data_IF_510736065625
#
_entry.id   IF_510736065625
#
_cell.length_a   1.000
_cell.length_b   1.000
_cell.length_c   1.000
_cell.angle_alpha   90.00
_cell.angle_beta   90.00
_cell.angle_gamma   90.00
#
_symmetry.space_group_name_H-M   'P 1'
#
loop_
_entity.id
_entity.type
_entity.pdbx_description
1 polymer ?
#
# COMPACT_ATOMS: atom_id res chain seq x y z
N UNK A 1 -35.11 8.69 24.22
CA UNK A 1 -34.90 8.37 22.94
C UNK A 1 -33.53 7.25 22.49
N UNK A 2 -32.25 7.34 23.21
CA UNK A 2 -31.90 6.37 23.16
C UNK A 2 -31.97 5.43 23.23
N UNK A 3 -32.62 4.72 24.65
CA UNK A 3 -33.17 3.31 25.07
C UNK A 3 -34.29 2.93 23.95
N UNK A 4 -34.86 3.45 23.41
CA UNK A 4 -36.21 3.26 22.54
C UNK A 4 -35.54 3.19 20.76
N UNK A 5 -34.42 3.66 20.76
CA UNK A 5 -33.76 3.42 19.52
C UNK A 5 -33.25 2.32 19.47
N UNK A 6 -32.29 1.76 20.81
CA UNK A 6 -31.96 0.71 20.89
C UNK A 6 -32.79 -0.55 21.20
N UNK A 7 -34.16 -0.41 21.89
CA UNK A 7 -35.12 -1.52 21.72
C UNK A 7 -35.37 -1.88 20.54
N UNK A 8 -35.88 -0.77 19.68
CA UNK A 8 -36.48 -0.73 18.22
C UNK A 8 -35.38 -1.90 17.14
N UNK A 9 -34.16 -1.39 17.62
CA UNK A 9 -32.67 -2.25 16.75
C UNK A 9 -32.28 -3.78 16.92
N UNK A 10 -32.66 -4.07 18.64
CA UNK A 10 -32.32 -5.62 19.23
C UNK A 10 -33.77 -6.33 18.50
N UNK A 11 -35.03 -5.83 18.97
CA UNK A 11 -36.04 -6.39 18.14
C UNK A 11 -36.08 -7.26 16.99
N UNK A 12 -35.41 -6.61 15.78
CA UNK A 12 -35.54 -6.73 14.48
C UNK A 12 -34.15 -7.08 14.26
N UNK A 13 -33.17 -8.27 14.68
CA UNK A 13 -32.21 -8.41 14.48
C UNK A 13 -31.84 -8.48 13.13
N UNK A 14 -32.84 -9.59 11.88
CA UNK A 14 -32.00 -9.79 10.94
C UNK A 14 -31.72 -8.39 10.16
N UNK A 15 -32.58 -7.41 10.49
CA UNK A 15 -32.25 -6.20 9.97
C UNK A 15 -31.20 -5.43 10.42
N UNK A 16 -31.14 -5.78 12.16
CA UNK A 16 -29.33 -4.99 12.32
C UNK A 16 -28.43 -5.68 11.85
N UNK A 17 -28.42 -7.03 11.52
CA UNK A 17 -27.37 -8.00 11.07
C UNK A 17 -26.92 -7.07 9.80
N UNK A 18 -27.99 -7.18 8.57
CA UNK A 18 -28.12 -6.43 7.40
C UNK A 18 -27.46 -5.01 7.48
N UNK A 19 -27.95 -4.48 8.02
CA UNK A 19 -26.93 -2.62 8.18
C UNK A 19 -26.01 -2.72 8.99
N UNK A 20 -25.29 -3.40 9.72
CA UNK A 20 -24.18 -3.86 10.03
C UNK A 20 -23.05 -4.06 9.61
N UNK A 21 -24.11 -5.48 8.35
CA UNK A 21 -23.12 -6.72 7.66
C UNK A 21 -23.31 -5.68 6.55
N UNK A 22 -23.61 -4.65 5.66
CA UNK A 22 -23.18 -3.60 4.81
C UNK A 22 -21.92 -2.87 5.23
N UNK A 23 -22.32 -2.27 6.56
CA UNK A 23 -21.34 -1.16 6.66
C UNK A 23 -20.34 -1.94 7.01
N UNK A 24 -19.97 -3.19 7.79
CA UNK A 24 -19.08 -3.61 7.69
C UNK A 24 -18.14 -4.02 6.63
N UNK A 25 -18.78 -4.80 5.44
CA UNK A 25 -18.57 -5.11 4.34
C UNK A 25 -17.76 -3.79 3.93
N UNK A 26 -18.39 -2.79 3.63
CA UNK A 26 -17.38 -1.52 2.63
C UNK A 26 -16.62 -1.12 3.50
N UNK A 27 -16.47 -1.08 4.62
CA UNK A 27 -15.35 -0.85 6.17
C UNK A 27 -13.90 -1.62 5.23
N UNK A 28 -14.51 -2.82 5.53
CA UNK A 28 -13.72 -4.15 4.95
C UNK A 28 -12.89 -3.78 4.11
N UNK A 29 -13.44 -3.50 2.60
CA UNK A 29 -13.22 -3.27 1.51
C UNK A 29 -12.29 -1.93 1.35
N UNK A 30 -12.96 -0.52 2.12
CA UNK A 30 -11.75 0.20 2.51
C UNK A 30 -10.34 0.01 2.76
N UNK A 31 -10.39 -0.81 4.19
CA UNK A 31 -9.44 -0.55 4.84
C UNK A 31 -8.77 -1.99 4.04
N UNK A 32 -9.12 -2.90 3.53
CA UNK A 32 -8.02 -4.05 2.51
C UNK A 32 -7.49 -3.79 1.50
N UNK A 33 -8.54 -2.61 0.77
CA UNK A 33 -7.67 -2.10 -0.46
C UNK A 33 -6.54 -0.74 0.22
N UNK A 34 -6.84 -0.12 0.99
CA UNK A 34 -5.91 0.91 1.45
C UNK A 34 -4.68 0.46 1.87
N UNK A 35 -4.77 -0.99 2.76
CA UNK A 35 -3.80 -2.07 3.60
C UNK A 35 -3.02 -2.37 2.45
N UNK A 36 -3.46 -3.53 0.97
CA UNK A 36 -2.60 -3.76 0.08
C UNK A 36 -2.32 -2.48 -0.38
N UNK A 37 -2.19 -1.27 -0.58
CA UNK A 37 -1.76 -0.10 -0.98
C UNK A 37 -0.54 0.33 -0.22
N UNK A 38 -1.07 0.31 0.98
CA UNK A 38 0.15 0.69 2.07
C UNK A 38 1.30 -0.29 1.78
N UNK A 39 0.72 -1.98 1.80
CA UNK A 39 1.77 -2.85 1.55
C UNK A 39 2.98 -2.59 0.53
N UNK A 40 1.80 -2.44 -0.41
CA UNK A 40 2.78 -2.09 -2.04
C UNK A 40 3.68 -1.16 -1.73
N UNK A 41 3.12 -0.08 -1.46
CA UNK A 41 4.09 1.46 -0.74
C UNK A 41 5.40 0.94 -0.42
N UNK A 42 4.99 -0.21 0.66
CA UNK A 42 6.34 -0.23 1.62
C UNK A 42 7.26 -1.46 0.76
N UNK A 43 6.50 -2.21 0.21
CA UNK A 43 7.54 -2.83 -0.35
C UNK A 43 8.24 -2.30 -1.97
N UNK A 44 7.66 -1.28 -2.41
CA UNK A 44 8.61 -0.87 -3.32
C UNK A 44 9.64 0.22 -2.72
N UNK A 45 9.73 0.69 -1.53
CA UNK A 45 11.12 1.69 -1.12
C UNK A 45 11.71 0.17 -0.72
N UNK A 46 11.47 -0.79 -0.39
CA UNK A 46 12.52 -2.17 0.41
C UNK A 46 13.38 -2.42 0.41
N UNK A 47 14.33 -1.79 -0.90
CA UNK A 47 15.79 -1.96 -1.65
C UNK A 47 16.46 -0.63 -0.70
N UNK A 48 15.63 0.32 -1.60
CA UNK A 48 16.40 1.84 -0.47
C UNK A 48 16.78 1.69 1.08
N UNK A 49 15.33 1.05 1.50
CA UNK A 49 15.50 0.63 3.19
C UNK A 49 16.54 0.18 3.81
N UNK A 50 16.61 -1.07 2.96
CA UNK A 50 17.97 -1.91 3.62
C UNK A 50 19.46 -1.92 3.01
N UNK A 51 19.51 -0.91 2.05
CA UNK A 51 21.13 -0.46 1.62
C UNK A 51 21.59 0.28 2.81
N UNK A 52 22.36 -0.02 3.24
CA UNK A 52 23.30 1.37 4.45
C UNK A 52 23.63 2.48 3.92
N UNK A 53 23.69 2.62 2.52
CA UNK A 53 24.31 3.59 2.26
C UNK A 53 23.23 5.19 2.84
N UNK A 54 23.68 6.54 3.48
CA UNK A 54 22.90 7.40 3.81
C UNK A 54 22.62 8.36 2.08
N UNK A 55 23.60 8.48 1.70
CA UNK A 55 23.94 9.01 0.02
C UNK A 55 23.53 8.41 -1.01
N UNK A 56 22.62 8.54 -2.00
CA UNK A 56 22.30 7.99 -3.33
C UNK A 56 22.83 9.66 -4.41
N UNK A 57 23.70 8.97 -4.97
CA UNK A 57 23.47 9.87 -6.46
C UNK A 57 23.42 8.95 -7.84
N UNK A 58 23.07 9.84 -8.42
CA UNK A 58 22.03 9.49 -10.05
C UNK A 58 22.21 10.48 -11.23
N UNK A 59 21.48 10.03 -12.26
CA UNK A 59 21.76 10.84 -12.61
C UNK A 59 20.95 12.43 -12.71
N UNK A 60 21.28 13.24 -13.42
CA UNK A 60 20.42 14.79 -13.17
C UNK A 60 19.11 14.48 -13.95
N UNK A 61 17.85 15.04 -12.75
CA UNK A 61 16.74 15.17 -13.09
C UNK A 61 15.69 13.31 -12.56
N UNK A 62 16.85 12.51 -12.19
CA UNK A 62 15.96 11.29 -11.40
C UNK A 62 15.89 11.33 -10.04
N UNK A 63 14.57 11.60 -9.55
CA UNK A 63 14.10 11.45 -7.90
C UNK A 63 13.45 10.07 -7.55
N UNK A 64 13.41 9.01 -8.69
CA UNK A 64 12.68 7.67 -8.39
C UNK A 64 13.62 6.34 -8.66
N UNK A 65 12.98 5.19 -8.76
CA UNK A 65 13.83 4.22 -9.19
C UNK A 65 12.46 3.81 -9.83
N UNK A 66 10.98 3.81 -9.66
CA UNK A 66 9.78 3.26 -10.10
C UNK A 66 9.40 3.46 -11.60
N UNK A 67 9.93 4.95 -12.06
CA UNK A 67 9.60 5.60 -12.83
C UNK A 67 10.87 6.32 -14.11
N UNK A 68 12.11 6.20 -13.51
CA UNK A 68 13.11 6.78 -14.17
C UNK A 68 14.34 5.49 -14.20
N UNK A 69 15.09 5.63 -15.41
CA UNK A 69 16.12 5.23 -15.78
C UNK A 69 17.61 6.33 -15.62
N UNK A 70 18.23 5.67 -14.62
CA UNK A 70 19.34 6.24 -14.57
C UNK A 70 20.56 5.61 -15.29
N UNK A 71 21.55 6.61 -15.30
CA UNK A 71 23.06 5.52 -15.98
C UNK A 71 23.92 6.77 -15.44
N UNK A 72 24.74 6.52 -14.76
CA UNK A 72 25.99 7.66 -14.26
C UNK A 72 26.94 6.66 -15.28
N UNK A 73 28.11 7.11 -16.10
CA UNK A 73 29.15 7.50 -16.38
C UNK A 73 30.27 6.60 -15.68
N UNK A 74 31.20 5.76 -16.00
CA UNK A 74 31.88 5.28 -15.11
C UNK A 74 33.47 6.53 -14.61
N UNK A 75 33.29 7.41 -15.29
CA UNK A 75 34.23 8.13 -14.57
C UNK A 75 33.37 9.22 -13.81
N UNK A 76 32.09 9.63 -13.81
CA UNK A 76 31.38 10.11 -12.93
C UNK A 76 31.15 9.33 -11.06
N UNK A 77 31.08 7.96 -11.32
CA UNK A 77 31.58 7.09 -10.24
C UNK A 77 33.21 7.30 -9.69
N UNK A 78 33.68 7.40 -10.18
CA UNK A 78 35.06 7.42 -10.21
C UNK A 78 35.38 8.89 -9.33
N UNK A 79 34.78 9.97 -10.15
CA UNK A 79 34.60 11.45 -9.60
C UNK A 79 33.83 11.53 -8.11
N UNK A 80 32.91 10.68 -7.68
CA UNK A 80 32.49 10.24 -6.55
C UNK A 80 33.61 10.23 -5.48
N UNK A 81 33.95 8.67 -5.99
CA UNK A 81 35.10 8.35 -4.84
C UNK A 81 36.20 9.10 -4.21
N UNK A 82 36.67 10.22 -5.26
CA UNK A 82 37.91 10.93 -4.98
C UNK A 82 37.25 12.28 -4.42
N UNK A 83 35.90 12.36 -4.23
CA UNK A 83 35.23 13.74 -2.64
C UNK A 83 35.79 13.65 -1.74
N UNK A 84 36.39 14.60 -1.15
CA UNK A 84 36.83 14.39 0.90
C UNK A 84 35.65 13.89 1.27
N UNK A 85 35.89 13.29 1.88
CA UNK A 85 35.34 12.39 2.74
C UNK A 85 34.15 11.61 2.43
N UNK A 86 33.80 11.00 1.11
CA UNK A 86 33.69 9.62 0.60
C UNK A 86 34.73 8.77 1.57
N UNK A 87 34.28 7.28 2.23
CA UNK A 87 34.62 6.54 2.71
C UNK A 87 34.85 5.22 1.68
N UNK A 88 33.56 4.95 1.16
CA UNK A 88 33.00 3.79 0.08
C UNK A 88 31.75 4.35 -0.45
N UNK A 89 32.10 4.03 -2.16
CA UNK A 89 31.12 3.82 -3.22
C UNK A 89 30.65 2.93 -3.67
N UNK A 90 29.43 2.45 -3.61
CA UNK A 90 29.11 1.16 -4.08
C UNK A 90 28.09 1.48 -5.54
N UNK A 91 28.53 0.96 -7.01
CA UNK A 91 27.55 1.27 -8.03
C UNK A 91 27.12 0.40 -8.10
N UNK A 92 25.37 0.28 -8.53
CA UNK A 92 24.64 -0.43 -8.88
C UNK A 92 24.06 0.00 -10.06
N UNK A 93 23.81 -1.33 -10.75
CA UNK A 93 23.05 -1.43 -12.14
C UNK A 93 21.22 -1.60 -11.91
N UNK A 94 20.45 -0.94 -12.32
CA UNK A 94 19.17 -0.84 -11.86
C UNK A 94 18.34 -1.26 -13.97
N UNK A 95 17.68 -1.78 -13.63
CA UNK A 95 16.69 -2.20 -15.11
C UNK A 95 15.07 -3.21 -14.64
N UNK A 96 14.40 -2.16 -15.05
CA UNK A 96 12.94 -2.52 -14.86
C UNK A 96 12.69 -3.51 -15.71
N UNK A 97 11.74 -4.44 -15.85
CA UNK A 97 10.99 -5.28 -16.88
C UNK A 97 10.90 -6.31 -16.11
N UNK A 98 11.34 -7.68 -16.05
CA UNK A 98 11.07 -8.85 -15.06
C UNK A 98 11.75 -9.54 -15.23
N UNK A 99 11.42 -11.09 -14.87
CA UNK A 99 11.95 -12.27 -14.98
C UNK A 99 11.19 -13.14 -15.32
N UNK A 100 11.23 -14.11 -16.38
CA UNK A 100 10.23 -14.81 -17.40
C UNK A 100 10.74 -16.05 -16.66
N UNK A 101 9.37 -16.40 -16.87
CA UNK A 101 9.22 -17.89 -16.33
C UNK A 101 8.45 -18.93 -17.12
N UNK A 102 8.92 -19.83 -18.00
CA UNK A 102 7.76 -20.65 -18.59
C UNK A 102 7.21 -19.62 -19.23
N UNK A 103 7.87 -18.63 -20.11
CA UNK A 103 7.38 -17.75 -21.39
C UNK A 103 6.09 -17.11 -20.32
N UNK A 104 6.13 -16.76 -19.64
CA UNK A 104 5.46 -15.57 -18.68
C UNK A 104 6.52 -14.95 -17.85
N UNK A 105 6.53 -13.51 -18.03
CA UNK A 105 7.12 -12.38 -17.97
C UNK A 105 6.43 -11.95 -16.36
N UNK A 106 7.38 -11.76 -15.35
CA UNK A 106 6.88 -11.47 -13.93
C UNK A 106 7.78 -10.40 -13.56
N UNK A 107 6.75 -8.94 -13.26
CA UNK A 107 7.89 -7.68 -13.06
C UNK A 107 8.79 -8.19 -12.01
N UNK A 108 9.68 -6.82 -12.20
CA UNK A 108 10.99 -7.51 -11.10
C UNK A 108 11.45 -6.29 -11.75
N UNK A 109 12.27 -5.59 -10.66
CA UNK A 109 13.18 -4.67 -10.37
C UNK A 109 14.71 -5.83 -10.39
N UNK A 110 15.65 -5.10 -11.07
CA UNK A 110 16.81 -5.80 -11.61
C UNK A 110 17.93 -5.45 -11.08
N UNK A 111 18.58 -5.43 -9.76
CA UNK A 111 19.87 -4.78 -9.71
C UNK A 111 21.19 -5.57 -10.08
N UNK A 112 22.18 -4.91 -10.80
CA UNK A 112 23.24 -5.85 -11.68
C UNK A 112 24.17 -5.37 -9.93
N UNK A 113 24.60 -6.43 -9.49
CA UNK A 113 25.23 -5.92 -8.37
C UNK A 113 27.19 -6.76 -8.57
N UNK A 114 27.85 -5.67 -7.95
CA UNK A 114 29.48 -6.45 -8.39
C UNK A 114 29.66 -7.33 -6.61
N UNK A 115 29.98 -8.81 -7.42
CA UNK A 115 30.12 -9.99 -6.42
C UNK A 115 30.83 -9.40 -4.99
N UNK A 116 31.91 -8.82 -5.05
CA UNK A 116 32.89 -7.96 -4.15
C UNK A 116 32.42 -7.10 -3.40
N UNK A 117 31.31 -6.18 -3.73
CA UNK A 117 30.58 -4.94 -3.25
C UNK A 117 30.39 -5.54 -1.79
N UNK A 118 30.87 -4.54 -0.60
CA UNK A 118 29.82 -4.49 0.52
C UNK A 118 28.68 -4.66 0.61
N UNK A 119 27.82 -3.57 -0.13
CA UNK A 119 26.32 -4.12 0.05
C UNK A 119 25.90 -3.82 -1.49
N UNK A 120 24.64 -2.96 -1.53
CA UNK A 120 23.89 -3.40 -2.72
C UNK A 120 22.79 -4.08 -3.62
N UNK A 121 23.68 -5.51 -2.95
CA UNK A 121 22.54 -6.86 -3.07
C UNK A 121 21.77 -7.30 -2.05
N UNK A 122 21.34 -8.36 -1.96
CA UNK A 122 20.56 -8.90 -1.41
C UNK A 122 20.93 -8.66 0.46
N UNK A 123 20.13 -7.78 1.01
CA UNK A 123 20.09 -7.63 2.40
C UNK A 123 20.18 -9.15 4.03
N UNK A 124 19.42 -10.08 2.68
CA UNK A 124 18.54 -11.36 3.80
C UNK A 124 18.66 -12.41 2.63
N UNK A 125 19.43 -13.97 2.83
CA UNK A 125 19.50 -14.68 2.28
C UNK A 125 19.00 -16.11 2.62
N UNK A 126 18.10 -16.73 2.42
CA UNK A 126 17.47 -17.81 3.16
C UNK A 126 18.23 -19.22 2.43
N UNK A 127 18.85 -19.45 1.21
CA UNK A 127 19.56 -20.51 0.89
C UNK A 127 20.66 -20.00 -0.29
N UNK A 128 21.52 -20.65 -0.55
CA UNK A 128 22.46 -20.51 -1.84
C UNK A 128 23.81 -19.57 -1.68
N UNK A 129 23.77 -18.51 -2.29
CA UNK A 129 25.09 -17.44 -2.49
C UNK A 129 25.13 -16.32 -2.84
N UNK A 130 25.33 -15.31 -2.27
CA UNK A 130 25.90 -13.82 -2.54
C UNK A 130 26.46 -13.21 -3.99
N UNK A 131 27.26 -14.15 -3.60
CA UNK A 131 28.38 -14.29 -4.95
C UNK A 131 28.34 -15.09 -6.73
N UNK A 132 27.71 -13.64 -7.08
CA UNK A 132 26.77 -14.26 -8.20
C UNK A 132 27.74 -14.28 -9.51
N UNK A 133 27.86 -15.30 -10.26
CA UNK A 133 28.81 -15.44 -11.77
C UNK A 133 27.87 -14.65 -12.42
N UNK A 134 28.81 -14.39 -13.76
CA UNK A 134 27.73 -13.91 -14.58
C UNK A 134 26.53 -14.49 -15.47
N UNK A 135 25.95 -15.39 -15.35
CA UNK A 135 25.09 -16.21 -16.01
C UNK A 135 24.53 -16.95 -14.42
N UNK A 136 24.10 -16.11 -13.68
CA UNK A 136 23.87 -16.48 -12.07
C UNK A 136 22.68 -15.14 -11.72
N UNK A 137 21.74 -15.68 -11.09
CA UNK A 137 20.63 -14.83 -10.40
C UNK A 137 20.11 -15.40 -8.97
N UNK A 138 19.94 -14.23 -8.16
CA UNK A 138 19.21 -14.47 -6.99
C UNK A 138 17.72 -13.91 -7.23
N UNK A 139 17.34 -14.78 -7.01
CA UNK A 139 15.55 -14.40 -6.75
C UNK A 139 14.92 -14.88 -5.19
N UNK A 140 13.83 -14.12 -5.01
CA UNK A 140 13.07 -14.11 -3.70
C UNK A 140 12.59 -15.83 -3.52
N UNK A 141 12.79 -16.35 -2.25
CA UNK A 141 12.64 -17.67 -2.00
C UNK A 141 10.85 -17.75 -2.16
N UNK A 142 9.90 -16.78 -2.04
CA UNK A 142 8.78 -17.01 -2.10
C UNK A 142 8.07 -16.75 -3.41
N UNK A 143 9.52 -16.16 -4.54
CA UNK A 143 9.20 -15.72 -6.36
C UNK A 143 9.02 -17.50 -6.45
N UNK A 144 10.05 -18.14 -5.90
CA UNK A 144 10.78 -19.40 -6.61
C UNK A 144 9.49 -20.82 -5.90
N UNK A 145 9.16 -20.43 -4.65
CA UNK A 145 8.22 -21.62 -4.41
C UNK A 145 6.65 -21.01 -5.26
N UNK A 146 6.74 -19.90 -5.43
CA UNK A 146 5.33 -19.67 -5.86
C UNK A 146 5.15 -20.39 -7.78
N UNK A 147 6.55 -20.17 -8.24
CA UNK A 147 6.82 -21.00 -9.43
C UNK A 147 7.21 -21.79 -10.13
N UNK A 148 7.25 -22.99 -8.69
CA UNK A 148 7.97 -24.03 -8.17
C UNK A 148 9.34 -24.27 -9.11
N UNK A 149 10.49 -23.52 -8.57
CA UNK A 149 11.67 -23.12 -8.70
C UNK A 149 12.61 -23.37 -7.66
N UNK A 150 13.36 -24.02 -8.00
CA UNK A 150 14.79 -24.63 -6.80
C UNK A 150 16.12 -24.13 -7.74
N UNK A 151 17.06 -23.96 -6.14
CA UNK A 151 18.05 -23.71 -6.97
C UNK A 151 19.23 -24.46 -7.72
N UNK A 152 19.57 -24.20 -9.25
CA UNK A 152 20.14 -24.59 -10.08
C UNK A 152 19.03 -24.39 -11.58
N UNK A 153 18.05 -24.26 -11.15
CA UNK A 153 17.33 -24.58 -12.48
C UNK A 153 17.08 -22.64 -13.23
N UNK A 154 17.02 -22.56 -14.25
CA UNK A 154 17.05 -21.36 -15.04
C UNK A 154 15.82 -20.42 -15.47
N UNK A 155 16.14 -19.25 -15.34
CA UNK A 155 15.24 -18.50 -15.74
C UNK A 155 15.54 -17.17 -16.56
N UNK A 156 14.64 -16.33 -17.36
CA UNK A 156 15.37 -15.54 -19.34
C UNK A 156 15.37 -14.26 -18.22
N UNK A 157 15.88 -13.27 -18.33
CA UNK A 157 16.23 -11.85 -17.89
C UNK A 157 16.24 -11.13 -19.01
N UNK A 158 16.01 -10.11 -19.77
CA UNK A 158 15.96 -9.60 -20.83
C UNK A 158 16.89 -10.34 -22.49
N UNK A 159 16.08 -11.26 -22.09
CA UNK A 159 16.57 -12.37 -23.35
C UNK A 159 17.74 -13.29 -22.76
N UNK A 160 18.64 -13.48 -22.07
CA UNK A 160 19.72 -14.25 -21.56
C UNK A 160 19.05 -15.21 -20.23
N UNK A 161 18.98 -16.44 -20.42
CA UNK A 161 19.00 -17.51 -19.53
C UNK A 161 20.29 -17.03 -18.30
N UNK A 162 19.56 -17.33 -17.34
CA UNK A 162 20.27 -17.20 -15.58
C UNK A 162 20.07 -18.55 -14.70
N UNK A 163 21.13 -19.28 -14.15
CA UNK A 163 20.69 -20.13 -13.41
C UNK A 163 20.83 -19.59 -11.72
N UNK A 164 19.71 -20.16 -11.12
CA UNK A 164 19.38 -19.69 -9.72
C UNK A 164 20.54 -19.43 -8.31
N UNK A 165 21.47 -18.88 -8.64
CA UNK A 165 22.03 -19.53 -7.19
C UNK A 165 22.37 -18.94 -6.50
N UNK A 166 21.12 -18.50 -6.03
CA UNK A 166 20.34 -17.73 -4.07
C UNK A 166 19.33 -17.67 -4.43
N UNK A 167 18.56 -17.84 -2.91
CA UNK A 167 17.05 -17.57 -2.95
C UNK A 167 17.14 -16.68 -1.78
N UNK A 168 16.83 -14.83 -2.20
CA UNK A 168 16.72 -14.13 -1.14
C UNK A 168 15.52 -13.80 -0.53
N UNK A 169 15.17 -13.28 0.77
CA UNK A 169 14.35 -13.26 1.62
C UNK A 169 13.49 -11.26 1.85
N UNK A 170 12.89 -11.13 1.83
CA UNK A 170 11.85 -10.02 2.03
C UNK A 170 11.61 -9.02 0.96
N UNK A 171 12.45 -9.96 -0.59
CA UNK A 171 11.94 -9.11 -2.11
C UNK A 171 11.52 -9.75 -2.86
N UNK A 172 10.01 -10.73 -2.65
CA UNK A 172 9.16 -10.87 -3.57
C UNK A 172 7.61 -9.77 -2.66
N UNK A 173 7.19 -9.33 -3.90
CA UNK A 173 5.79 -8.10 -3.50
C UNK A 173 4.92 -8.78 -4.77
N UNK A 174 3.64 -8.27 -4.67
CA UNK A 174 2.09 -8.27 -5.01
C UNK A 174 2.36 -7.69 -6.29
N UNK A 175 2.93 -6.43 -6.63
CA UNK A 175 3.64 -5.88 -7.30
C UNK A 175 4.81 -5.85 -8.08
N UNK A 176 5.61 -5.90 -7.49
CA UNK A 176 7.08 -5.67 -7.68
C UNK A 176 7.79 -6.80 -7.30
N UNK A 177 8.87 -7.57 -7.43
CA UNK A 177 10.19 -8.45 -6.97
C UNK A 177 11.09 -7.63 -7.46
N UNK A 178 12.19 -7.90 -6.18
CA UNK A 178 13.47 -7.71 -6.64
C UNK A 178 14.39 -8.77 -6.86
N UNK A 179 15.12 -8.68 -8.01
CA UNK A 179 16.40 -9.95 -8.06
C UNK A 179 17.41 -9.62 -8.49
N UNK A 180 18.51 -9.82 -7.82
CA UNK A 180 19.90 -9.92 -8.31
C UNK A 180 20.45 -10.48 -9.46
N UNK A 181 21.27 -9.52 -9.70
CA UNK A 181 21.88 -10.20 -11.00
C UNK A 181 24.50 -9.70 -10.98
N UNK A 182 24.63 -10.51 -11.39
CA UNK A 182 26.13 -9.81 -11.76
C UNK A 182 25.80 -8.54 -12.42
N UNK A 183 26.19 -7.61 -11.89
CA UNK A 183 26.60 -6.70 -12.67
C UNK A 183 26.89 -6.15 -13.92
N UNK A 184 28.06 -6.86 -14.23
CA UNK A 184 29.06 -7.47 -15.68
C UNK A 184 27.51 -7.62 -16.31
N UNK A 185 27.15 -8.70 -16.24
CA UNK A 185 25.97 -9.52 -17.27
C UNK A 185 24.95 -8.31 -17.75
N UNK A 186 24.19 -7.39 -16.24
CA UNK A 186 23.56 -6.59 -16.85
C UNK A 186 23.95 -5.58 -17.68
N UNK A 187 25.34 -5.00 -17.07
CA UNK A 187 26.28 -3.80 -18.28
C UNK A 187 25.68 -4.34 -19.79
N UNK A 188 26.33 -5.62 -19.93
CA UNK A 188 26.15 -6.18 -21.39
C UNK A 188 25.04 -6.43 -21.88
N UNK A 189 23.75 -6.36 -21.48
CA UNK A 189 22.33 -6.42 -21.32
C UNK A 189 21.86 -5.22 -21.96
N UNK A 190 22.26 -4.46 -21.22
CA UNK A 190 21.69 -3.20 -20.95
C UNK A 190 22.35 -2.23 -22.02
N UNK A 191 23.73 -2.70 -22.51
CA UNK A 191 24.44 -2.05 -23.86
C UNK A 191 25.21 -0.85 -23.29
N UNK A 192 25.74 -0.86 -21.75
CA UNK A 192 26.25 -0.13 -21.13
C UNK A 192 28.02 -0.25 -20.51
N UNK A 193 28.89 0.04 -20.52
CA UNK A 193 30.04 0.10 -19.84
C UNK A 193 29.93 -0.84 -18.42
N UNK A 194 30.67 -1.92 -17.74
CA UNK A 194 30.29 -2.72 -16.49
C UNK A 194 30.87 -1.42 -15.74
N UNK A 195 31.50 -0.59 -15.43
CA UNK A 195 31.75 0.40 -14.94
C UNK A 195 30.60 1.41 -14.45
N UNK A 196 30.02 1.43 -15.70
CA UNK A 196 28.55 2.67 -15.26
C UNK A 196 27.71 1.76 -13.99
N UNK A 197 26.68 2.67 -13.17
CA UNK A 197 26.10 2.46 -12.52
C UNK A 197 25.00 3.39 -12.37
N UNK A 198 23.46 2.92 -12.29
CA UNK A 198 22.29 3.65 -12.44
C UNK A 198 22.23 4.44 -11.21
N UNK A 199 22.73 3.89 -9.48
CA UNK A 199 22.93 4.42 -8.43
C UNK A 199 24.27 4.19 -8.08
N UNK A 200 24.80 5.23 -7.76
CA UNK A 200 25.80 5.07 -6.90
C UNK A 200 25.80 5.27 -5.26
N UNK A 201 25.98 4.44 -4.67
CA UNK A 201 25.32 4.44 -2.85
C UNK A 201 26.46 4.77 -2.35
N UNK A 202 26.51 5.77 -1.45
CA UNK A 202 28.00 6.45 -0.99
C UNK A 202 27.57 6.57 0.38
N UNK A 203 28.87 5.98 0.93
CA UNK A 203 28.92 6.36 2.55
C UNK A 203 30.34 6.48 2.52
N UNK A 204 29.36 8.45 3.70
CA UNK A 204 30.78 9.24 4.34
C UNK A 204 31.52 8.42 5.29
N UNK A 205 32.95 8.95 5.70
CA UNK A 205 33.83 8.46 6.46
C UNK A 205 33.27 9.18 7.90
N UNK A 206 33.70 8.24 9.07
CA UNK A 206 32.68 8.49 10.38
C UNK A 206 32.45 9.71 10.63
N UNK A 207 33.92 10.92 10.41
CA UNK A 207 33.80 11.97 11.03
C UNK A 207 33.09 12.90 10.43
N UNK A 208 32.52 12.61 8.49
CA UNK A 208 32.23 13.50 8.29
C UNK A 208 30.28 13.86 8.21
N UNK A 209 29.72 14.87 8.51
CA UNK A 209 28.52 15.70 8.07
C UNK A 209 27.95 14.97 6.98
N UNK A 210 26.76 14.23 6.54
CA UNK A 210 26.28 13.70 5.37
C UNK A 210 25.47 15.05 4.68
N UNK A 211 24.84 16.08 5.27
CA UNK A 211 24.49 17.11 4.85
C UNK A 211 25.67 18.21 3.89
N UNK A 212 26.96 18.11 4.37
CA UNK A 212 28.13 18.64 4.07
C UNK A 212 28.58 17.94 2.46
N UNK A 213 28.35 16.37 3.31
CA UNK A 213 28.77 15.42 2.12
C UNK A 213 27.94 15.64 0.65
N UNK A 214 26.99 15.75 0.85
CA UNK A 214 25.91 15.92 -0.20
C UNK A 214 25.70 17.16 -0.81
N UNK A 215 26.15 18.26 0.10
CA UNK A 215 26.97 19.62 -1.00
C UNK A 215 27.92 19.45 -1.31
N UNK A 216 29.00 19.02 -1.33
CA UNK A 216 30.36 18.20 -1.70
C UNK A 216 29.88 18.21 -2.85
N UNK A 217 29.47 16.93 -2.88
CA UNK A 217 28.75 15.98 -4.18
C UNK A 217 28.51 16.75 -5.53
N UNK A 218 27.34 17.26 -4.70
CA UNK A 218 26.31 17.68 -5.89
C UNK A 218 27.34 19.37 -6.64
N UNK A 219 28.38 19.94 -6.11
CA UNK A 219 29.26 20.78 -6.23
C UNK A 219 30.77 20.50 -7.28
N UNK A 220 30.70 19.31 -6.84
CA UNK A 220 31.89 18.53 -7.53
C UNK A 220 31.13 17.69 -9.13
N UNK A 221 29.86 17.28 -9.36
CA UNK A 221 29.37 16.81 -10.10
C UNK A 221 27.68 17.02 -10.54
N UNK A 222 28.24 18.36 -11.09
CA UNK A 222 26.57 19.02 -11.56
C UNK A 222 26.01 18.33 -12.24
N UNK A 223 25.84 17.56 -12.74
CA UNK A 223 25.71 16.91 -13.90
C UNK A 223 24.47 15.26 -13.27
N UNK A 224 25.06 15.35 -11.84
CA UNK A 224 24.36 14.19 -11.28
C UNK A 224 23.11 14.66 -9.94
N UNK A 225 22.26 14.33 -9.56
CA UNK A 225 21.25 14.49 -9.06
C UNK A 225 21.93 13.69 -7.64
N UNK A 226 21.98 14.81 -6.22
CA UNK A 226 22.26 13.62 -4.79
C UNK A 226 21.24 14.20 -3.83
N UNK A 227 20.90 12.92 -3.70
CA UNK A 227 19.53 12.85 -2.53
C UNK A 227 20.29 11.83 -1.38
N UNK A 228 19.11 12.18 -0.17
CA UNK A 228 19.74 11.48 0.99
C UNK A 228 18.72 10.32 0.90
N UNK A 229 19.08 8.93 1.78
CA UNK A 229 18.53 8.19 1.46
C UNK A 229 16.56 7.82 1.63
N UNK A 230 16.46 9.17 2.54
CA UNK A 230 15.45 9.40 3.41
C UNK A 230 14.76 10.33 2.45
N UNK A 231 15.07 11.47 1.89
CA UNK A 231 14.28 12.58 1.01
C UNK A 231 14.11 11.10 -0.42
N UNK A 232 14.65 10.05 -0.95
CA UNK A 232 14.65 9.50 -1.79
C UNK A 232 13.89 8.51 -1.57
N UNK A 233 13.42 7.95 -0.67
CA UNK A 233 12.53 6.87 -0.07
C UNK A 233 11.22 7.68 -0.30
N UNK A 234 11.39 9.25 0.36
CA UNK A 234 10.49 10.02 0.56
C UNK A 234 9.74 10.74 -0.96
N UNK A 235 10.43 10.60 -1.57
CA UNK A 235 9.74 10.75 -3.49
C UNK A 235 9.40 9.42 -3.66
N UNK A 236 10.30 8.53 -3.82
CA UNK A 236 9.54 6.98 -4.29
C UNK A 236 8.00 7.16 -3.69
N UNK A 237 7.82 7.14 -2.33
CA UNK A 237 6.32 7.04 -1.65
C UNK A 237 5.26 8.07 -2.46
N UNK A 238 5.45 9.53 -2.45
CA UNK A 238 5.22 10.17 -3.32
C UNK A 238 4.72 10.08 -4.66
N UNK A 239 5.53 9.22 -5.52
CA UNK A 239 5.15 8.86 -6.82
C UNK A 239 4.15 7.88 -6.99
N UNK A 240 4.60 6.90 -6.09
CA UNK A 240 3.54 5.56 -5.69
C UNK A 240 2.21 6.34 -4.96
N UNK A 241 2.08 7.10 -4.31
CA UNK A 241 0.65 7.76 -4.10
C UNK A 241 0.26 8.21 -5.03
N UNK A 242 0.76 9.44 -5.56
CA UNK A 242 0.30 9.75 -6.92
C UNK A 242 -0.41 8.71 -7.88
N UNK A 243 0.06 7.70 -8.41
CA UNK A 243 0.11 6.84 -9.15
C UNK A 243 -1.36 5.85 -8.65
N UNK A 244 -1.49 5.55 -7.31
CA UNK A 244 -2.59 5.15 -6.75
C UNK A 244 -3.78 5.58 -6.65
N UNK A 245 -3.29 7.29 -5.88
CA UNK A 245 -4.45 8.04 -5.29
C UNK A 245 -5.71 7.92 -6.19
N UNK A 246 -6.03 7.94 -7.38
CA UNK A 246 -7.34 8.41 -8.13
C UNK A 246 -7.79 6.62 -8.25
N UNK A 247 -7.44 5.76 -8.53
CA UNK A 247 -8.12 4.61 -8.44
C UNK A 247 -8.34 4.19 -7.03
N UNK A 248 -7.45 4.42 -5.73
CA UNK A 248 -7.80 4.25 -4.86
C UNK A 248 -9.30 5.34 -3.92
N UNK A 249 -9.53 6.24 -4.33
CA UNK A 249 -9.91 7.18 -3.97
C UNK A 249 -11.56 6.78 -5.22
N UNK A 250 -11.19 6.11 -6.35
CA UNK A 250 -12.56 5.56 -6.47
C UNK A 250 -13.47 4.52 -6.42
N UNK A 251 -12.48 3.49 -5.92
CA UNK A 251 -12.49 2.63 -4.89
C UNK A 251 -13.34 2.71 -3.85
N UNK A 252 -12.75 3.85 -3.36
CA UNK A 252 -13.16 3.87 -1.78
C UNK A 252 -14.58 4.88 -1.98
N UNK A 253 -14.88 5.71 -3.09
CA UNK A 253 -16.26 6.60 -3.11
C UNK A 253 -17.34 5.81 -3.68
N UNK A 254 -16.97 4.38 -4.06
CA UNK A 254 -17.49 3.30 -4.77
C UNK A 254 -18.58 2.86 -3.05
N UNK A 255 -17.67 2.45 -2.33
CA UNK A 255 -17.65 2.01 -1.15
C UNK A 255 -18.41 2.69 -0.28
N UNK A 256 -17.89 4.46 -0.42
CA UNK A 256 -18.98 5.17 0.65
C UNK A 256 -20.64 4.88 -0.09
N UNK A 257 -20.24 5.33 -1.35
CA UNK A 257 -22.07 5.11 -2.20
C UNK A 257 -22.89 3.84 -1.59
N UNK A 258 -22.10 2.27 -1.44
CA UNK A 258 -22.51 1.46 -1.03
C UNK A 258 -23.15 1.49 0.06
N UNK A 259 -22.20 2.25 1.17
CA UNK A 259 -22.61 2.08 2.58
C UNK A 259 -23.97 3.10 2.90
N UNK A 260 -23.66 4.37 2.14
CA UNK A 260 -24.81 5.06 2.14
C UNK A 260 -26.04 4.77 1.50
N UNK A 261 -26.23 3.71 0.45
CA UNK A 261 -27.50 3.47 0.10
C UNK A 261 -27.83 2.03 1.44
N UNK A 262 -27.15 1.26 1.48
CA UNK A 262 -27.74 0.23 2.89
C UNK A 262 -27.63 0.76 3.79
N UNK A 263 -27.11 2.47 4.70
CA UNK A 263 -27.70 2.48 5.92
C UNK A 263 -28.81 2.92 5.51
N UNK A 264 -28.68 3.77 4.20
CA UNK A 264 -30.28 4.79 4.07
C UNK A 264 -31.88 3.92 3.56
N UNK A 265 -31.71 3.10 3.11
CA UNK A 265 -32.52 1.63 2.73
C UNK A 265 -32.88 1.25 3.62
N UNK A 266 -31.94 0.81 4.64
CA UNK A 266 -32.27 0.04 6.07
C UNK A 266 -33.03 0.74 6.47
N UNK A 267 -32.47 1.76 7.56
CA UNK A 267 -33.64 2.95 7.83
C UNK A 267 -34.88 3.35 7.34
N UNK A 268 -34.79 3.68 6.06
CA UNK A 268 -35.66 4.07 5.35
C UNK A 268 -36.98 2.97 5.54
N UNK A 269 -36.63 1.96 5.74
CA UNK A 269 -37.72 0.88 5.68
C UNK A 269 -38.04 0.87 7.00
N UNK A 270 -37.19 0.48 8.29
CA UNK A 270 -37.31 0.68 9.52
C UNK A 270 -38.10 1.87 10.22
N UNK A 271 -37.94 2.83 8.97
CA UNK A 271 -38.80 3.82 9.70
C UNK A 271 -40.54 3.80 9.14
N UNK A 272 -40.79 3.23 7.93
CA UNK A 272 -41.91 3.16 7.41
C UNK A 272 -42.55 2.03 8.20
N UNK A 273 -42.17 0.79 8.29
CA UNK A 273 -42.62 -0.08 9.50
C UNK A 273 -43.28 0.27 10.68
N UNK A 274 -42.22 1.03 11.34
CA UNK A 274 -42.28 1.57 12.63
C UNK A 274 -43.47 2.79 12.52
N UNK A 275 -43.99 3.08 11.17
CA UNK A 275 -44.53 4.51 10.89
C UNK A 275 -46.13 4.50 12.08
N UNK A 276 -46.93 3.31 12.62
CA UNK A 276 -47.51 3.40 13.47
C UNK A 276 -47.32 3.64 14.87
N UNK A 277 -46.44 3.73 15.03
CA UNK A 277 -45.75 3.58 16.96
C UNK A 277 -45.31 5.07 16.51
N UNK A 278 -44.48 5.57 15.37
CA UNK A 278 -44.32 7.26 15.61
C UNK A 278 -45.42 7.75 15.60
N UNK A 279 -46.48 7.34 14.85
CA UNK A 279 -47.79 7.43 15.28
C UNK A 279 -48.71 8.05 16.25
N UNK A 280 -48.33 6.83 16.83
CA UNK A 280 -48.85 6.65 18.45
C UNK A 280 -47.65 7.53 19.86
N UNK A 281 -46.62 7.58 19.17
CA UNK A 281 -45.66 8.42 20.17
C UNK A 281 -46.25 9.90 20.04
N UNK A 282 -46.56 10.30 18.79
CA UNK A 282 -46.69 11.53 17.96
C UNK A 282 -47.92 12.29 18.85
N UNK A 283 -49.10 11.14 18.63
CA UNK A 283 -50.46 11.32 19.49
C UNK A 283 -50.15 11.64 21.25
N UNK A 284 -49.54 10.91 21.34
CA UNK A 284 -48.89 11.54 22.82
C UNK A 284 -48.45 12.32 23.55
N UNK A 285 -47.71 13.36 22.22
CA UNK A 285 -47.17 14.10 22.27
C UNK A 285 -45.69 14.60 22.21
N UNK A 286 -45.59 13.48 21.31
CA UNK A 286 -43.37 13.36 21.18
C UNK A 286 -43.32 14.65 20.02
N UNK A 287 -42.44 15.29 19.97
CA UNK A 287 -41.89 16.51 18.94
C UNK A 287 -41.31 15.54 17.73
N UNK A 288 -41.74 15.96 16.55
CA UNK A 288 -41.07 15.41 15.38
C UNK A 288 -39.24 15.29 15.77
N UNK A 289 -38.78 16.48 16.36
CA UNK A 289 -37.53 16.48 16.75
C UNK A 289 -36.70 15.17 17.20
N UNK A 290 -37.73 14.61 18.55
CA UNK A 290 -37.60 13.26 19.23
C UNK A 290 -37.76 12.10 18.44
N UNK A 291 -38.02 12.08 17.80
CA UNK A 291 -38.40 11.00 16.58
C UNK A 291 -37.48 10.88 15.34
N UNK A 292 -37.43 12.10 14.91
CA UNK A 292 -35.76 12.13 14.36
C UNK A 292 -34.56 11.76 15.48
N UNK A 293 -34.14 12.33 16.11
CA UNK A 293 -33.34 11.78 17.44
C UNK A 293 -33.02 10.02 17.02
N UNK A 294 -34.77 9.69 17.50
CA UNK A 294 -34.54 8.04 17.52
C UNK A 294 -33.61 7.02 15.89
N UNK A 295 -34.24 7.95 14.77
CA UNK A 295 -33.41 7.70 13.60
C UNK A 295 -32.04 7.94 13.53
N UNK A 296 -31.58 8.69 14.37
CA UNK A 296 -30.40 9.16 13.99
C UNK A 296 -29.65 8.54 15.09
N UNK A 297 -30.30 8.09 16.21
CA UNK A 297 -29.05 6.90 17.73
C UNK A 297 -29.36 5.77 16.45
N UNK A 298 -30.60 5.24 16.19
CA UNK A 298 -30.65 3.75 15.49
C UNK A 298 -29.40 3.83 14.07
N UNK A 299 -29.23 5.08 13.23
CA UNK A 299 -28.07 4.79 12.38
C UNK A 299 -26.50 4.67 12.95
N UNK A 300 -26.27 5.55 13.83
CA UNK A 300 -25.28 5.76 14.00
C UNK A 300 -24.78 4.35 14.99
N UNK A 301 -25.80 3.85 15.93
CA UNK A 301 -25.50 2.84 16.54
C UNK A 301 -25.23 1.25 15.31
N UNK A 302 -25.93 1.38 14.02
CA UNK A 302 -25.48 0.48 13.11
C UNK A 302 -24.46 0.16 12.67
N UNK A 303 -24.04 1.85 12.19
CA UNK A 303 -23.22 2.09 11.98
C UNK A 303 -21.95 1.39 12.38
N UNK A 304 -22.16 2.05 14.23
CA UNK A 304 -20.61 1.70 14.74
C UNK A 304 -20.50 0.73 15.04
N UNK A 305 -21.54 -0.20 15.20
CA UNK A 305 -21.04 -1.92 15.08
C UNK A 305 -20.54 -2.01 14.06
N UNK A 306 -21.67 -1.72 12.51
CA UNK A 306 -20.79 -2.08 11.58
C UNK A 306 -19.07 -2.12 10.95
N UNK A 307 -19.22 -1.02 11.99
CA UNK A 307 -17.54 -0.10 11.66
C UNK A 307 -16.53 -1.23 12.65
N UNK A 308 -16.86 -1.57 13.52
CA UNK A 308 -16.09 -2.51 14.60
C UNK A 308 -16.11 -3.53 14.13
N UNK A 309 -17.37 -4.05 13.32
CA UNK A 309 -16.82 -5.28 12.94
C UNK A 309 -15.90 -5.64 11.51
N UNK A 310 -16.64 -4.67 10.93
CA UNK A 310 -15.57 -4.42 9.69
C UNK A 310 -13.93 -4.30 9.89
N UNK A 311 -13.69 -3.22 10.87
CA UNK A 311 -12.30 -3.11 10.86
C UNK A 311 -12.01 -4.66 11.69
N UNK A 312 -12.73 -5.64 12.96
CA UNK A 312 -12.23 -6.89 12.72
C UNK A 312 -12.21 -7.81 11.62
N UNK A 313 -13.09 -8.03 10.40
CA UNK A 313 -12.83 -8.44 9.54
C UNK A 313 -11.42 -8.00 8.86
N UNK A 314 -11.03 -7.11 8.56
CA UNK A 314 -10.12 -6.80 8.04
C UNK A 314 -8.95 -7.09 8.36
N UNK A 315 -9.27 -7.15 9.76
CA UNK A 315 -7.34 -7.46 10.42
C UNK A 315 -7.65 -9.22 10.15
N UNK A 316 -8.85 -9.68 10.32
CA UNK A 316 -8.88 -11.40 10.13
C UNK A 316 -8.36 -11.65 8.80
N UNK A 317 -8.64 -11.00 7.73
CA UNK A 317 -8.73 -11.07 6.29
C UNK A 317 -7.19 -10.94 5.88
N UNK A 318 -6.64 -9.73 6.77
CA UNK A 318 -5.41 -9.39 6.75
C UNK A 318 -4.00 -10.70 7.11
N UNK A 319 -4.11 -11.46 8.30
CA UNK A 319 -4.24 -12.15 8.43
C UNK A 319 -4.15 -13.52 7.89
N UNK A 320 -5.10 -13.67 7.61
CA UNK A 320 -5.45 -14.91 6.88
C UNK A 320 -4.79 -14.95 5.50
N UNK A 321 -4.94 -13.97 4.87
CA UNK A 321 -3.73 -13.48 3.37
C UNK A 321 -2.73 -13.46 3.52
N UNK A 322 -1.89 -12.82 5.03
CA UNK A 322 -0.64 -13.03 5.22
C UNK A 322 0.07 -14.45 5.55
N UNK A 323 -0.75 -15.00 6.11
CA UNK A 323 -0.32 -16.49 6.15
C UNK A 323 -0.37 -17.95 5.08
N UNK A 324 -1.62 -17.28 4.33
CA UNK A 324 -1.65 -18.33 2.63
C UNK A 324 -1.18 -17.64 1.51
N UNK A 325 -1.12 -16.46 1.73
CA UNK A 325 -0.23 -14.92 0.61
C UNK A 325 0.87 -14.46 1.02
N UNK A 326 2.12 -15.07 1.59
CA UNK A 326 3.19 -14.09 1.88
C UNK A 326 3.28 -13.14 1.29
N UNK A 327 3.68 -13.03 0.04
CA UNK A 327 3.37 -12.45 -0.97
C UNK A 327 2.68 -10.78 -0.54
N UNK A 328 1.56 -11.04 -0.62
CA UNK A 328 0.35 -9.95 0.16
C UNK A 328 0.60 -9.30 0.92
N UNK A 329 1.73 -8.18 1.42
CA UNK A 329 1.27 -7.28 2.53
C UNK A 329 0.00 -6.26 2.45
N UNK A 330 -0.25 -6.47 3.62
CA UNK A 330 -2.03 -5.90 3.90
C UNK A 330 -1.78 -5.11 5.23
N UNK A 331 -1.33 -3.86 4.95
CA UNK A 331 -0.32 -2.75 6.09
C UNK A 331 -1.96 -2.06 6.67
N UNK A 332 -2.69 -2.17 7.64
CA UNK A 332 -3.67 -1.71 7.94
C UNK A 332 -2.82 -0.33 9.10
N UNK A 333 -2.98 1.02 8.93
CA UNK A 333 -2.49 2.14 9.69
C UNK A 333 -3.56 1.84 10.20
N UNK A 334 -3.27 2.69 11.59
CA UNK A 334 -3.99 3.54 12.80
C UNK A 334 -4.04 4.90 12.29
N UNK A 335 -3.45 5.68 12.01
CA UNK A 335 -4.21 6.32 10.76
C UNK A 335 -5.11 6.53 9.60
N UNK A 336 -5.04 5.43 9.44
CA UNK A 336 -6.40 5.10 8.31
C UNK A 336 -7.76 5.05 9.03
N UNK A 337 -7.84 4.51 10.21
CA UNK A 337 -8.54 3.74 10.88
C UNK A 337 -9.64 5.14 11.43
N UNK A 338 -8.72 6.19 11.58
CA UNK A 338 -9.19 7.52 12.12
C UNK A 338 -9.43 8.30 11.03
N UNK A 339 -9.03 8.24 10.11
CA UNK A 339 -9.30 8.71 8.79
C UNK A 339 -11.22 8.54 8.40
N UNK A 340 -11.33 7.49 8.29
CA UNK A 340 -12.28 6.96 8.05
C UNK A 340 -13.39 7.30 8.92
N UNK A 341 -13.54 7.30 10.39
CA UNK A 341 -13.93 7.31 11.28
C UNK A 341 -14.89 8.81 10.80
N UNK A 342 -14.50 10.35 10.51
CA UNK A 342 -14.99 11.14 9.77
C UNK A 342 -16.39 11.02 8.87
N UNK A 343 -15.62 10.25 7.69
CA UNK A 343 -16.32 10.34 6.50
C UNK A 343 -17.63 9.28 7.31
N UNK A 344 -17.20 8.39 7.48
CA UNK A 344 -18.50 7.36 8.24
C UNK A 344 -19.69 8.01 9.04
N UNK A 345 -19.72 8.90 9.70
CA UNK A 345 -20.00 10.05 10.99
C UNK A 345 -21.17 11.07 9.43
N UNK A 346 -20.15 11.58 8.44
CA UNK A 346 -20.67 12.06 7.43
C UNK A 346 -21.85 11.26 6.50
N UNK A 347 -21.47 10.22 6.21
CA UNK A 347 -22.17 9.60 5.42
C UNK A 347 -23.44 8.81 6.21
N UNK A 348 -23.34 8.66 7.59
CA UNK A 348 -24.66 8.12 8.53
C UNK A 348 -25.27 8.98 8.82
N UNK A 349 -25.13 10.45 8.87
CA UNK A 349 -26.00 11.32 8.83
C UNK A 349 -26.54 11.46 7.85
N UNK A 350 -26.02 11.94 6.47
CA UNK A 350 -27.11 11.96 5.17
C UNK A 350 -27.93 10.58 5.14
N UNK A 351 -27.30 9.56 5.49
CA UNK A 351 -28.53 8.37 5.11
C UNK A 351 -29.61 8.65 5.84
N UNK A 352 -29.55 8.71 7.29
CA UNK A 352 -30.34 9.13 8.66
C UNK A 352 -31.54 10.43 7.92
N UNK A 353 -30.95 11.49 7.21
CA UNK A 353 -31.83 12.29 6.73
C UNK A 353 -32.62 12.01 5.68
N UNK A 354 -32.85 10.97 4.62
CA UNK A 354 -33.90 10.16 3.50
C UNK A 354 -34.70 9.94 4.45
N UNK A 355 -34.94 9.25 5.66
CA UNK A 355 -36.66 9.33 6.23
C UNK A 355 -37.31 10.39 6.91
N UNK A 356 -36.72 11.54 6.88
CA UNK A 356 -36.61 12.67 7.77
C UNK A 356 -37.77 13.24 7.34
N UNK A 357 -37.83 13.85 6.20
CA UNK A 357 -39.34 14.06 5.46
C UNK A 357 -40.31 13.12 5.57
N UNK A 358 -40.81 11.88 5.56
CA UNK A 358 -41.15 10.82 5.60
C UNK A 358 -42.36 11.29 7.56
N UNK A 359 -41.16 10.90 8.68
CA UNK A 359 -41.52 11.05 9.95
C UNK A 359 -42.13 12.51 10.03
N UNK A 360 -41.66 13.81 9.58
CA UNK A 360 -42.35 15.12 9.74
C UNK A 360 -43.87 15.23 9.14
N UNK A 361 -44.22 14.32 7.88
CA UNK A 361 -45.42 14.04 7.66
C UNK A 361 -46.46 12.99 8.28
N UNK A 362 -45.94 12.22 8.96
CA UNK A 362 -46.38 11.39 9.78
C UNK A 362 -47.98 12.22 10.48
N UNK A 363 -49.14 12.00 9.98
CA UNK A 363 -50.84 12.13 10.46
C UNK A 363 -50.77 11.22 12.19
N UNK A 364 -50.79 11.69 13.49
CA UNK A 364 -51.37 11.06 14.32
C UNK A 364 -52.60 9.79 13.78
N UNK A 365 -53.20 9.97 13.06
CA UNK A 365 -54.45 9.78 12.26
C UNK A 365 -54.35 8.35 11.91
N UNK A 366 -53.15 7.91 11.49
CA UNK A 366 -52.23 6.88 10.54
C UNK A 366 -52.50 5.45 12.15
N UNK A 367 -52.69 6.05 13.26
CA UNK A 367 -52.55 4.96 14.42
C UNK A 367 -53.64 4.28 14.36
N UNK A 368 -54.84 5.10 14.22
CA UNK A 368 -56.02 4.57 14.48
C UNK A 368 -56.66 4.61 13.02
N UNK A 369 -56.62 4.03 11.87
CA UNK A 369 -57.04 3.22 10.56
C UNK A 369 -56.33 1.87 10.51
N UNK A 370 -57.04 1.03 10.56
CA UNK A 370 -56.76 -0.47 10.35
C UNK A 370 -56.23 -0.87 9.45
#
# INVERSE_FOLDING_TARGET
MFRLAWRNLTHERTRLIISVGGVALAVLLILVTDGIFAGGEQQAITYLKNQPAPLWVMQSGVENIHMASSILPADTVERIRQVPGVETVVGVLYAGGGVEVEGTLVPSYLFGVDPEAPFGGPWALAEGTTELAVNEIIVDQAFARRYGLDLGDTVSVVGYELVIAGLSEETFGLATNISFVNKTALALAMGVAPQAASYALVNPTPDTNIRNLAERLRAAIPEANVMTQADFIASEQALIRQMGTDVIQAMNTVAYVVSLLVIGLTIYTATLEHSREYGVLKAIGARNSQLVSVVFVQAFVAAGLGYLVGVGLAYGIAAIVGYWFPDILILIQPSQLLREVPVLVFITAVAALLPVGRLARLDPLVSFRA
#
